data_IF_292700935288
#
_entry.id   IF_292700935288
#
_cell.length_a   1.000
_cell.length_b   1.000
_cell.length_c   1.000
_cell.angle_alpha   90.00
_cell.angle_beta   90.00
_cell.angle_gamma   90.00
#
_symmetry.space_group_name_H-M   'P 1'
#
loop_
_entity.id
_entity.type
_entity.pdbx_description
1 polymer ?
#
# COMPACT_ATOMS: atom_id res chain seq x y z
N UNK A 1 -58.12 -54.84 -52.49
CA UNK A 1 -57.43 -55.12 -51.01
C UNK A 1 -56.19 -53.52 -51.48
N UNK A 2 -56.49 -52.79 -50.63
CA UNK A 2 -55.40 -51.55 -50.27
C UNK A 2 -54.69 -51.56 -48.89
N UNK A 3 -53.40 -51.84 -49.01
CA UNK A 3 -51.91 -52.01 -48.24
C UNK A 3 -51.98 -50.75 -47.51
N UNK A 4 -51.94 -50.07 -46.23
CA UNK A 4 -51.44 -49.22 -46.05
C UNK A 4 -50.31 -49.37 -45.16
N UNK A 5 -48.91 -49.07 -45.79
CA UNK A 5 -47.87 -48.91 -45.01
C UNK A 5 -47.44 -48.06 -44.07
N UNK A 6 -47.43 -48.38 -42.60
CA UNK A 6 -47.20 -47.17 -41.71
C UNK A 6 -45.77 -46.96 -41.64
N UNK A 7 -45.26 -45.99 -42.40
CA UNK A 7 -43.83 -45.64 -41.75
C UNK A 7 -43.50 -45.43 -40.84
N UNK A 8 -42.86 -46.25 -39.99
CA UNK A 8 -41.85 -45.96 -38.57
C UNK A 8 -40.76 -44.90 -38.66
N UNK A 9 -41.09 -43.93 -38.61
CA UNK A 9 -40.31 -42.48 -38.29
C UNK A 9 -39.07 -43.02 -37.65
N UNK A 10 -37.92 -43.18 -37.69
CA UNK A 10 -36.64 -43.72 -37.04
C UNK A 10 -36.34 -42.18 -36.47
N UNK A 11 -36.05 -42.70 -34.82
CA UNK A 11 -35.73 -42.01 -33.86
C UNK A 11 -34.82 -40.96 -34.15
N UNK A 12 -34.80 -40.14 -33.86
CA UNK A 12 -33.71 -39.17 -34.43
C UNK A 12 -33.70 -37.95 -32.88
N UNK A 13 -32.99 -38.90 -32.22
CA UNK A 13 -33.26 -37.94 -30.55
C UNK A 13 -32.24 -38.11 -29.14
N UNK A 14 -31.74 -39.58 -29.48
CA UNK A 14 -30.88 -39.79 -28.68
C UNK A 14 -29.06 -38.97 -29.01
N UNK A 15 -28.95 -38.87 -30.07
CA UNK A 15 -27.79 -38.07 -30.71
C UNK A 15 -27.82 -36.34 -29.53
N UNK A 16 -28.59 -35.73 -29.64
CA UNK A 16 -28.44 -34.99 -29.03
C UNK A 16 -28.33 -34.33 -27.30
N UNK A 17 -28.86 -34.71 -26.64
CA UNK A 17 -28.56 -35.55 -25.51
C UNK A 17 -27.48 -36.13 -24.83
N UNK A 18 -26.95 -36.94 -25.96
CA UNK A 18 -25.82 -37.32 -25.66
C UNK A 18 -24.73 -36.09 -25.67
N UNK A 19 -24.42 -35.07 -26.66
CA UNK A 19 -23.76 -33.93 -26.90
C UNK A 19 -24.04 -32.82 -25.90
N UNK A 20 -25.31 -32.90 -25.64
CA UNK A 20 -25.72 -31.82 -24.06
C UNK A 20 -25.04 -32.32 -23.17
N UNK A 21 -25.39 -33.44 -22.20
CA UNK A 21 -24.80 -33.93 -21.48
C UNK A 21 -22.91 -33.68 -20.97
N UNK A 22 -22.20 -33.80 -22.20
CA UNK A 22 -20.78 -34.11 -22.68
C UNK A 22 -20.75 -32.21 -22.51
N UNK A 23 -21.12 -31.48 -23.08
CA UNK A 23 -20.92 -30.02 -23.17
C UNK A 23 -21.30 -29.54 -21.97
N UNK A 24 -22.20 -29.68 -21.11
CA UNK A 24 -22.27 -29.59 -19.79
C UNK A 24 -21.13 -30.02 -19.13
N UNK A 25 -21.10 -31.08 -19.19
CA UNK A 25 -19.95 -31.93 -18.16
C UNK A 25 -18.51 -30.92 -18.67
N UNK A 26 -17.97 -30.74 -19.90
CA UNK A 26 -16.60 -29.33 -20.19
C UNK A 26 -17.06 -28.50 -19.54
N UNK A 27 -18.15 -28.14 -19.84
CA UNK A 27 -18.39 -26.64 -19.16
C UNK A 27 -17.78 -26.61 -17.34
N UNK A 28 -18.73 -27.63 -16.50
CA UNK A 28 -18.09 -27.88 -15.64
C UNK A 28 -16.72 -28.03 -15.17
N UNK A 29 -16.35 -28.89 -16.21
CA UNK A 29 -14.25 -29.03 -16.13
C UNK A 29 -13.99 -27.88 -16.30
N UNK A 30 -14.42 -26.69 -17.41
CA UNK A 30 -13.51 -25.38 -17.51
C UNK A 30 -13.47 -24.34 -16.08
N UNK A 31 -14.90 -24.47 -15.52
CA UNK A 31 -15.19 -23.59 -14.25
C UNK A 31 -14.29 -24.20 -13.29
N UNK A 32 -14.30 -25.32 -13.24
CA UNK A 32 -13.16 -26.13 -12.10
C UNK A 32 -11.92 -25.48 -12.21
N UNK A 33 -11.13 -25.48 -13.48
CA UNK A 33 -10.06 -25.35 -13.96
C UNK A 33 -9.93 -23.67 -13.51
N UNK A 34 -10.83 -22.72 -14.11
CA UNK A 34 -10.60 -21.23 -14.06
C UNK A 34 -10.31 -21.26 -12.78
N UNK A 35 -11.18 -21.56 -11.48
CA UNK A 35 -10.97 -21.53 -10.48
C UNK A 35 -10.00 -22.36 -9.61
N UNK A 36 -9.10 -23.13 -9.92
CA UNK A 36 -8.05 -23.38 -9.30
C UNK A 36 -6.59 -22.65 -9.77
N UNK A 37 -7.04 -22.05 -11.36
CA UNK A 37 -5.87 -21.06 -12.14
C UNK A 37 -6.14 -19.99 -11.35
N UNK A 38 -7.21 -19.12 -10.72
CA UNK A 38 -7.49 -17.75 -9.96
C UNK A 38 -6.56 -18.31 -8.56
N UNK A 39 -6.84 -19.38 -7.67
CA UNK A 39 -5.97 -19.91 -6.25
C UNK A 39 -5.06 -19.96 -6.90
N UNK A 40 -4.29 -20.76 -7.63
CA UNK A 40 -2.91 -20.80 -7.47
C UNK A 40 -2.37 -19.65 -8.08
N UNK A 41 -2.66 -18.37 -8.78
CA UNK A 41 -2.25 -17.14 -9.18
C UNK A 41 -2.18 -15.96 -7.76
N UNK A 42 -2.89 -16.11 -7.08
CA UNK A 42 -3.32 -15.63 -5.82
C UNK A 42 -1.94 -15.84 -4.44
N UNK A 43 -1.81 -17.44 -4.96
CA UNK A 43 -0.47 -17.79 -3.80
C UNK A 43 0.48 -17.49 -4.68
N UNK A 44 0.91 -17.74 -5.99
CA UNK A 44 2.05 -17.03 -6.06
C UNK A 44 2.56 -15.79 -6.16
N UNK A 45 1.60 -15.54 -6.20
CA UNK A 45 1.10 -13.56 -6.24
C UNK A 45 1.57 -13.03 -4.86
N UNK A 46 1.25 -13.84 -3.93
CA UNK A 46 1.72 -13.72 -2.37
C UNK A 46 2.61 -14.34 -1.91
N UNK A 47 3.48 -15.12 -2.58
CA UNK A 47 4.89 -15.81 -2.43
C UNK A 47 5.83 -15.26 -3.16
N UNK A 48 5.51 -14.12 -3.91
CA UNK A 48 6.61 -13.32 -4.78
C UNK A 48 6.40 -11.80 -4.12
N UNK A 49 5.40 -11.67 -3.18
CA UNK A 49 5.55 -10.24 -2.49
C UNK A 49 6.49 -10.49 -1.48
N UNK A 50 5.95 -11.92 -0.90
CA UNK A 50 7.14 -12.37 0.40
C UNK A 50 8.18 -12.35 0.19
N UNK A 51 8.98 -12.73 -0.91
CA UNK A 51 10.08 -12.94 -1.83
C UNK A 51 10.77 -11.88 -2.17
N UNK A 52 10.00 -10.54 -2.63
CA UNK A 52 10.31 -9.32 -2.41
C UNK A 52 10.70 -8.46 -1.08
N UNK A 53 9.95 -8.82 -0.27
CA UNK A 53 9.88 -8.28 1.21
C UNK A 53 10.89 -9.02 1.96
N UNK A 54 11.32 -10.35 1.90
CA UNK A 54 12.68 -10.47 2.29
C UNK A 54 14.13 -10.46 1.67
N UNK A 55 14.02 -10.04 0.33
CA UNK A 55 15.27 -9.60 -0.29
C UNK A 55 15.20 -7.98 -0.03
N UNK A 56 14.69 -7.10 0.33
CA UNK A 56 14.69 -6.07 0.73
C UNK A 56 14.88 -5.52 1.97
N UNK A 57 14.77 -6.60 3.00
CA UNK A 57 15.17 -6.57 4.72
C UNK A 57 16.63 -7.05 4.22
N UNK A 58 17.30 -7.89 3.25
CA UNK A 58 18.41 -8.75 3.32
C UNK A 58 19.38 -7.22 3.18
N UNK A 59 19.21 -6.56 1.72
CA UNK A 59 19.57 -5.43 1.05
C UNK A 59 19.82 -4.22 2.14
N UNK A 60 18.24 -4.44 3.17
CA UNK A 60 18.44 -3.64 4.15
C UNK A 60 19.54 -3.37 5.40
N UNK A 61 19.83 -4.70 5.63
CA UNK A 61 20.87 -5.83 6.58
C UNK A 61 21.83 -5.09 6.48
N UNK A 62 21.94 -5.60 5.20
CA UNK A 62 23.49 -5.74 4.68
C UNK A 62 23.98 -4.49 4.59
N UNK A 63 23.00 -3.15 3.87
CA UNK A 63 23.89 -2.05 4.65
C UNK A 63 23.52 -1.17 5.55
N UNK A 64 23.26 -1.96 6.62
CA UNK A 64 23.41 -1.22 8.01
C UNK A 64 24.38 -2.41 8.61
N UNK A 65 25.16 -2.99 7.87
CA UNK A 65 26.01 -3.88 8.56
C UNK A 65 27.54 -2.88 7.92
N UNK A 66 27.03 -2.56 6.77
CA UNK A 66 28.79 -2.04 6.22
C UNK A 66 28.21 -0.63 6.73
N UNK A 67 27.55 0.01 6.84
CA UNK A 67 27.31 1.02 7.63
C UNK A 67 28.11 1.10 8.80
N UNK A 68 28.10 0.04 9.77
CA UNK A 68 28.41 -0.15 11.10
C UNK A 68 29.80 -0.88 11.07
N UNK A 69 30.71 -1.42 10.01
CA UNK A 69 31.42 -1.83 9.61
C UNK A 69 32.75 -0.20 9.34
N UNK A 70 31.84 0.48 8.43
CA UNK A 70 32.66 1.52 8.10
C UNK A 70 33.09 2.88 9.62
N UNK A 71 31.76 2.74 10.28
CA UNK A 71 31.68 3.20 11.89
C UNK A 71 32.61 2.34 13.07
N UNK A 72 32.94 1.04 12.54
CA UNK A 72 33.99 0.60 13.76
C UNK A 72 35.05 0.87 12.83
N UNK A 73 35.94 0.64 11.53
CA UNK A 73 36.77 1.01 11.15
C UNK A 73 37.23 2.45 11.17
N UNK A 74 36.08 3.84 11.40
CA UNK A 74 36.53 4.73 11.71
C UNK A 74 36.74 5.15 13.13
N UNK A 75 36.20 4.22 14.32
CA UNK A 75 36.10 4.29 15.78
C UNK A 75 37.39 4.21 16.14
N UNK A 76 38.72 3.45 15.75
CA UNK A 76 40.08 3.92 16.25
C UNK A 76 40.52 5.41 15.50
N UNK A 77 39.90 6.11 14.59
CA UNK A 77 40.34 7.47 14.33
C UNK A 77 39.75 8.81 14.46
N UNK A 78 41.27 8.95 15.17
CA UNK A 78 41.48 9.86 16.32
C UNK A 78 40.40 11.31 15.79
N UNK A 79 40.73 11.62 14.28
CA UNK A 79 40.03 12.67 13.36
C UNK A 79 38.17 12.61 13.37
N UNK A 80 38.07 11.03 13.18
CA UNK A 80 36.39 10.76 12.90
C UNK A 80 36.07 11.16 14.77
N UNK A 81 36.55 10.24 16.08
CA UNK A 81 36.52 10.90 17.23
C UNK A 81 36.32 12.17 17.87
N UNK A 82 37.42 13.25 17.27
CA UNK A 82 37.31 14.67 17.03
C UNK A 82 35.92 15.02 16.53
N UNK A 83 35.51 14.62 15.64
CA UNK A 83 34.14 15.05 14.30
C UNK A 83 32.63 14.78 15.39
N UNK A 84 32.86 13.59 15.86
CA UNK A 84 31.40 13.02 16.46
C UNK A 84 31.59 14.06 17.87
N UNK A 85 32.85 14.30 18.31
CA UNK A 85 32.71 14.96 19.70
C UNK A 85 32.18 16.38 19.69
N UNK A 86 32.44 17.04 18.32
CA UNK A 86 32.01 18.17 18.23
C UNK A 86 31.05 18.64 17.48
N UNK A 87 30.10 17.72 16.85
CA UNK A 87 29.27 17.44 15.69
C UNK A 87 27.84 17.12 17.13
N UNK A 88 27.75 15.68 17.17
CA UNK A 88 26.92 15.35 18.26
C UNK A 88 27.43 15.78 19.66
N UNK A 89 27.89 15.90 20.38
CA UNK A 89 28.45 16.12 21.49
C UNK A 89 28.71 17.79 22.12
N UNK A 90 28.98 18.56 21.57
CA UNK A 90 29.32 19.95 20.76
C UNK A 90 30.58 20.07 21.75
N UNK A 91 31.13 19.14 22.11
CA UNK A 91 32.37 19.18 22.93
C UNK A 91 33.90 19.86 22.57
N UNK A 92 34.16 20.31 23.42
CA UNK A 92 35.36 21.67 23.22
C UNK A 92 36.99 21.04 23.33
N UNK A 93 38.00 21.44 22.73
CA UNK A 93 39.07 20.65 22.81
C UNK A 93 39.43 21.81 24.42
N UNK A 94 40.79 21.03 25.38
CA UNK A 94 40.93 22.04 26.36
C UNK A 94 41.50 23.67 25.89
N UNK A 95 40.75 24.86 25.72
CA UNK A 95 41.30 25.87 25.54
C UNK A 95 40.21 26.81 24.66
N UNK A 96 39.03 26.22 23.80
CA UNK A 96 37.90 26.69 23.12
C UNK A 96 37.36 27.62 24.36
N UNK A 97 36.74 28.75 23.67
CA UNK A 97 35.55 29.61 24.36
C UNK A 97 34.50 29.61 23.67
N UNK A 98 33.27 29.39 24.52
CA UNK A 98 31.66 29.42 24.03
C UNK A 98 31.00 31.01 23.79
N UNK A 99 30.73 31.48 22.73
CA UNK A 99 30.36 32.57 22.70
C UNK A 99 28.58 32.09 23.00
N UNK A 100 27.92 32.10 24.12
CA UNK A 100 26.35 31.62 23.94
C UNK A 100 25.64 33.63 23.28
N UNK A 101 25.19 33.76 22.39
CA UNK A 101 24.16 34.68 22.15
C UNK A 101 22.92 34.71 22.66
N UNK A 102 23.19 35.32 23.66
CA UNK A 102 21.64 35.91 24.49
C UNK A 102 21.12 36.46 23.57
N UNK A 103 20.39 35.94 22.83
CA UNK A 103 19.23 36.27 21.99
C UNK A 103 17.97 37.05 22.70
N UNK A 104 17.77 38.26 22.62
CA UNK A 104 16.97 39.37 23.61
C UNK A 104 15.37 38.50 23.21
N UNK A 105 14.77 38.34 24.18
CA UNK A 105 13.51 37.63 24.51
C UNK A 105 12.95 38.41 23.49
N UNK A 106 12.34 37.41 22.62
CA UNK A 106 11.18 38.13 21.32
C UNK A 106 10.34 37.98 21.73
N UNK A 107 9.42 39.39 21.88
CA UNK A 107 8.46 40.04 22.41
C UNK A 107 7.53 39.50 21.49
N UNK A 108 6.14 38.47 21.95
CA UNK A 108 5.42 37.83 20.81
C UNK A 108 5.07 38.40 20.14
N UNK A 109 5.58 38.36 18.41
CA UNK A 109 4.56 38.32 17.40
C UNK A 109 3.26 38.21 17.82
N UNK A 110 2.49 39.22 17.38
CA UNK A 110 0.90 39.68 17.53
C UNK A 110 0.10 37.71 16.90
N UNK A 111 -0.23 36.63 17.29
CA UNK A 111 -0.52 36.22 17.24
C UNK A 111 -1.61 36.03 15.34
N UNK A 112 -0.55 35.50 14.04
CA UNK A 112 -1.37 36.05 13.03
C UNK A 112 -2.89 35.47 13.20
N UNK A 113 -4.46 36.58 12.32
CA UNK A 113 -5.33 36.10 12.72
C UNK A 113 -5.61 34.55 12.44
N UNK A 114 -6.72 34.07 13.37
CA UNK A 114 -7.03 32.64 13.53
C UNK A 114 -7.34 32.38 12.32
N UNK A 115 -6.64 31.56 11.41
CA UNK A 115 -6.89 30.90 10.31
C UNK A 115 -8.07 30.13 10.36
N UNK A 116 -9.34 31.13 10.23
CA UNK A 116 -10.66 30.42 9.85
C UNK A 116 -10.54 29.70 8.27
N UNK A 117 -10.11 28.31 8.41
CA UNK A 117 -10.24 27.22 7.83
C UNK A 117 -11.43 27.05 7.40
N UNK A 118 -11.93 26.76 5.96
CA UNK A 118 -13.35 27.20 5.42
C UNK A 118 -13.41 25.93 5.47
N UNK A 119 -12.73 24.76 6.01
CA UNK A 119 -12.77 23.31 6.21
C UNK A 119 -13.62 23.10 7.73
N UNK A 120 -12.94 24.36 8.69
CA UNK A 120 -13.61 24.10 9.38
C UNK A 120 -15.07 23.58 10.35
N UNK A 121 -15.64 23.04 10.42
CA UNK A 121 -17.26 22.15 10.57
C UNK A 121 -18.34 23.31 11.17
N UNK A 122 -17.73 24.28 12.09
CA UNK A 122 -18.46 24.88 12.43
C UNK A 122 -18.95 26.18 11.17
N UNK A 123 -18.27 26.38 10.67
CA UNK A 123 -18.42 27.03 9.42
C UNK A 123 -19.61 26.32 8.27
N UNK A 124 -18.85 25.58 8.00
CA UNK A 124 -19.84 24.67 7.06
C UNK A 124 -21.51 24.66 7.32
N UNK A 125 -21.15 24.47 8.10
CA UNK A 125 -22.94 24.02 9.35
C UNK A 125 -23.87 25.38 9.42
N UNK A 126 -22.75 26.52 10.12
CA UNK A 126 -23.09 27.68 9.46
C UNK A 126 -24.11 28.35 8.03
N UNK A 127 -23.04 28.36 7.40
CA UNK A 127 -23.62 28.01 6.03
C UNK A 127 -24.95 27.40 5.78
N UNK A 128 -24.93 26.13 5.85
CA UNK A 128 -25.91 25.22 5.07
C UNK A 128 -27.37 25.82 5.69
N UNK A 129 -27.14 26.16 7.29
CA UNK A 129 -28.18 25.64 7.92
C UNK A 129 -28.83 27.23 7.31
N UNK A 130 -28.45 28.57 7.38
CA UNK A 130 -28.74 29.82 6.57
C UNK A 130 -29.49 29.71 5.09
N UNK A 131 -28.75 28.78 4.22
CA UNK A 131 -29.49 28.36 3.17
C UNK A 131 -30.63 27.58 3.00
N UNK A 132 -30.73 26.72 4.08
CA UNK A 132 -32.15 26.12 4.11
C UNK A 132 -33.20 26.74 4.48
N UNK A 133 -32.64 27.84 5.76
CA UNK A 133 -33.68 28.78 6.21
C UNK A 133 -34.42 29.54 4.88
N UNK A 134 -33.86 30.12 3.62
CA UNK A 134 -33.71 30.74 2.93
C UNK A 134 -35.08 30.38 1.78
N UNK A 135 -35.61 28.91 2.30
CA UNK A 135 -35.65 28.10 0.97
C UNK A 135 -37.58 27.64 1.53
N UNK A 136 -37.30 27.67 2.86
CA UNK A 136 -38.43 26.79 3.24
C UNK A 136 -39.17 28.25 4.01
N UNK A 137 -39.00 29.71 3.78
CA UNK A 137 -39.72 30.85 4.00
C UNK A 137 -39.56 31.56 2.62
#
# INVERSE_FOLDING_TARGET
MVSHFTKKQKGKTIKNGLFQAISIFLAVILVFLVFADIKIYKNKKKLNSQLKEYQRQIEEIKKSNEEMEEGIAMADDREYIEKIAREEFSMQQPGEKVVAFLTPEREEEPQPPDNDNFWNRNFFLKWVNNMWKSVIE
#
